data_IF_552211834562
#
_entry.id   IF_552211834562
#
_cell.length_a   1.000
_cell.length_b   1.000
_cell.length_c   1.000
_cell.angle_alpha   90.00
_cell.angle_beta   90.00
_cell.angle_gamma   90.00
#
_symmetry.space_group_name_H-M   'P 1'
#
loop_
_entity.id
_entity.type
_entity.pdbx_description
1 polymer ?
#
# COMPACT_ATOMS: atom_id res chain seq x y z
N UNK A 1 13.53 0.98 -17.33
CA UNK A 1 13.53 1.16 -15.65
C UNK A 1 12.24 1.23 -15.11
N UNK A 2 12.29 0.25 -14.76
CA UNK A 2 10.47 0.54 -14.09
C UNK A 2 9.69 2.14 -13.19
N UNK A 3 9.49 2.87 -13.81
CA UNK A 3 8.95 4.40 -13.31
C UNK A 3 7.91 4.33 -12.38
N UNK A 4 8.48 4.34 -11.19
CA UNK A 4 8.49 4.60 -9.55
C UNK A 4 6.56 5.69 -9.99
N UNK A 5 5.45 4.78 -9.87
CA UNK A 5 4.30 5.64 -10.04
C UNK A 5 3.46 5.65 -8.33
N UNK A 6 3.02 7.30 -7.97
CA UNK A 6 2.51 7.46 -6.75
C UNK A 6 1.71 6.50 -6.34
N UNK A 7 1.60 5.59 -5.66
CA UNK A 7 0.14 4.53 -5.81
C UNK A 7 -0.93 5.05 -4.48
N UNK A 8 -1.95 5.59 -3.83
CA UNK A 8 -2.93 5.68 -2.94
C UNK A 8 -3.16 4.48 -2.61
N UNK A 9 -2.82 4.12 -1.21
CA UNK A 9 -3.10 2.67 -0.73
C UNK A 9 -4.32 3.10 0.45
N UNK A 10 -4.89 2.25 0.65
CA UNK A 10 -5.81 1.84 2.27
C UNK A 10 -5.21 0.55 2.77
N UNK A 11 -5.13 0.49 3.75
CA UNK A 11 -4.47 -0.32 4.51
C UNK A 11 -5.52 -0.66 5.87
N UNK A 12 -5.31 -1.63 6.51
CA UNK A 12 -5.91 -1.80 8.35
C UNK A 12 -4.82 -2.29 8.71
N UNK A 13 -4.77 -1.32 9.66
CA UNK A 13 -3.56 -1.82 11.02
C UNK A 13 -4.33 -3.11 11.50
N UNK A 14 -3.57 -3.65 12.81
CA UNK A 14 -3.54 -4.57 13.89
C UNK A 14 -5.30 -4.01 14.91
N UNK A 15 -5.28 -2.94 14.51
CA UNK A 15 -6.06 -2.31 15.92
C UNK A 15 -7.44 -1.93 14.94
N UNK A 16 -7.49 -2.79 13.17
CA UNK A 16 -9.02 -2.81 12.68
C UNK A 16 -8.67 -1.03 12.43
N UNK A 17 -8.23 -0.37 12.24
CA UNK A 17 -8.18 0.91 11.92
C UNK A 17 -7.88 1.25 10.58
N UNK A 18 -8.12 2.03 9.17
CA UNK A 18 -8.38 2.15 8.01
C UNK A 18 -7.32 3.19 8.09
N UNK A 19 -5.72 2.95 7.56
CA UNK A 19 -5.29 3.88 7.22
C UNK A 19 -4.79 3.92 5.79
N UNK A 20 -5.44 5.52 5.31
CA UNK A 20 -5.01 5.42 3.89
C UNK A 20 -3.72 6.28 4.05
N UNK A 21 -2.73 6.22 2.76
CA UNK A 21 -1.61 6.83 2.91
C UNK A 21 -1.26 7.02 0.77
N UNK A 22 -0.14 7.47 0.74
CA UNK A 22 0.50 7.23 -0.62
C UNK A 22 1.52 6.45 -0.38
N UNK A 23 2.08 5.92 -1.69
CA UNK A 23 3.74 5.57 -1.31
C UNK A 23 4.21 5.35 -2.82
N UNK A 24 5.30 6.17 -3.40
CA UNK A 24 5.69 5.41 -4.89
C UNK A 24 6.27 4.41 -5.00
N UNK A 25 5.77 3.14 -5.98
CA UNK A 25 6.18 1.64 -6.03
C UNK A 25 6.14 1.78 -7.62
N UNK A 26 6.68 0.32 -8.11
CA UNK A 26 7.21 0.64 -9.05
C UNK A 26 5.24 -0.70 -9.49
N UNK A 27 4.42 -0.93 -8.69
CA UNK A 27 3.22 -1.59 -8.94
C UNK A 27 2.23 -1.64 -7.54
N UNK A 28 1.38 -2.04 -7.52
CA UNK A 28 0.74 -2.18 -6.53
C UNK A 28 1.33 -3.63 -6.00
N UNK A 29 1.71 -4.61 -6.36
CA UNK A 29 2.28 -5.62 -5.51
C UNK A 29 3.05 -5.11 -4.61
N UNK A 30 4.37 -4.08 -5.12
CA UNK A 30 5.08 -3.86 -4.43
C UNK A 30 4.19 -2.95 -2.93
N UNK A 31 3.22 -2.24 -3.62
CA UNK A 31 2.60 -1.45 -2.11
C UNK A 31 1.98 -2.72 -1.39
N UNK A 32 1.49 -3.84 -2.09
CA UNK A 32 0.70 -4.83 -0.80
C UNK A 32 2.18 -5.72 0.19
N UNK A 33 2.93 -5.97 -0.73
CA UNK A 33 4.01 -6.82 -0.11
C UNK A 33 4.71 -5.30 0.67
N UNK A 34 4.97 -4.78 0.64
CA UNK A 34 5.40 -3.73 1.95
C UNK A 34 4.40 -3.32 3.35
N UNK A 35 3.43 -3.19 2.73
CA UNK A 35 2.26 -3.27 3.32
C UNK A 35 2.23 -4.46 4.09
N UNK A 36 1.81 -5.93 4.01
CA UNK A 36 2.07 -6.76 4.98
C UNK A 36 3.43 -6.78 5.34
N UNK A 37 4.51 -6.17 4.89
CA UNK A 37 5.82 -6.13 5.64
C UNK A 37 5.69 -5.45 7.56
N UNK A 38 4.75 -4.54 7.09
CA UNK A 38 4.22 -3.36 7.77
C UNK A 38 3.54 -4.16 8.79
N UNK A 39 2.74 -5.57 8.70
CA UNK A 39 1.85 -5.63 9.30
C UNK A 39 0.47 -5.29 9.13
N UNK A 40 0.10 -4.22 8.54
CA UNK A 40 -0.81 -3.78 7.73
C UNK A 40 -1.67 -4.40 6.67
N UNK A 41 -2.70 -4.95 6.79
CA UNK A 41 -3.66 -5.52 5.60
C UNK A 41 -4.40 -4.74 4.60
N UNK A 42 -3.52 -4.83 3.50
CA UNK A 42 -4.04 -4.09 2.18
C UNK A 42 -5.57 -4.33 1.60
N UNK A 43 -6.50 -2.97 1.83
CA UNK A 43 -7.87 -2.62 1.87
C UNK A 43 -7.75 -2.71 0.38
N UNK A 44 -7.38 -1.44 -0.55
CA UNK A 44 -7.62 -1.26 -1.67
C UNK A 44 -6.63 -0.55 -1.99
N UNK A 45 -5.70 -0.39 -3.22
CA UNK A 45 -4.75 0.10 -3.68
C UNK A 45 -5.44 0.64 -5.17
N UNK A 46 -4.91 2.22 -5.24
CA UNK A 46 -5.20 2.98 -6.39
C UNK A 46 -4.13 3.64 -6.97
N UNK A 47 -4.29 3.64 -8.55
CA UNK A 47 -3.02 4.10 -9.56
C UNK A 47 -3.05 5.86 -9.38
#
# INVERSE_FOLDING_TARGET
MPAAQMYSYKSRDSGGKLVKGSMEAQNEAVVVSRLRTLGLTPVAITE
#
